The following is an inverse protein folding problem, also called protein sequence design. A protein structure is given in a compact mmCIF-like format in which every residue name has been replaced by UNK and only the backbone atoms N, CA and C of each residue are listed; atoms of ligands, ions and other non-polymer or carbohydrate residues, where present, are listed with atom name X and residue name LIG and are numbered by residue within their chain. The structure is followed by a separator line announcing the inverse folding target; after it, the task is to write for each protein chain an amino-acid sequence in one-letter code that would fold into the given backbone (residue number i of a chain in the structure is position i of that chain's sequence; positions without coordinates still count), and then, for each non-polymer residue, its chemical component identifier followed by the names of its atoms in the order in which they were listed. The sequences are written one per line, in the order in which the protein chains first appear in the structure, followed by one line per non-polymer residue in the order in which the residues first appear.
data_IF_654092280884
#
_entry.id   IF_654092280884
#
_cell.length_a   1.000
_cell.length_b   1.000
_cell.length_c   1.000
_cell.angle_alpha   90.00
_cell.angle_beta   90.00
_cell.angle_gamma   90.00
#
_symmetry.space_group_name_H-M   'P 1'
#
loop_
_entity.id
_entity.type
_entity.pdbx_description
1 polymer ?
#
# COMPACT_ATOMS: atom_id res chain seq x y z
N UNK A 1 2.34 20.94 3.52
CA UNK A 1 1.18 20.29 4.11
C UNK A 1 2.15 19.50 5.02
N UNK A 2 0.99 18.59 5.99
CA UNK A 2 2.01 17.31 7.41
C UNK A 2 3.07 16.35 6.64
N UNK A 3 3.85 16.01 6.63
CA UNK A 3 3.89 14.64 6.62
C UNK A 3 4.06 14.16 8.47
N UNK A 4 3.34 13.12 8.71
CA UNK A 4 3.93 12.13 10.36
C UNK A 4 4.74 11.59 10.30
N UNK A 5 5.99 11.22 10.87
CA UNK A 5 6.77 10.22 10.96
C UNK A 5 6.91 9.56 12.21
N UNK A 6 6.75 8.42 12.91
CA UNK A 6 5.93 7.97 14.47
C UNK A 6 7.37 7.13 14.40
N UNK A 7 7.90 6.41 15.40
CA UNK A 7 8.51 5.17 15.74
C UNK A 7 9.58 4.72 14.61
N UNK A 8 10.42 3.76 14.46
CA UNK A 8 11.02 2.98 13.79
C UNK A 8 10.04 3.49 12.18
N UNK A 9 10.79 4.63 11.51
CA UNK A 9 10.65 4.29 10.05
C UNK A 9 11.91 4.70 9.48
N UNK A 10 11.96 4.02 7.97
CA UNK A 10 12.93 4.36 7.10
C UNK A 10 12.34 4.11 6.31
N UNK A 11 13.03 5.32 5.21
CA UNK A 11 12.22 5.67 4.23
C UNK A 11 13.85 5.83 3.05
N UNK A 12 13.87 5.23 2.01
CA UNK A 12 14.61 4.96 0.49
C UNK A 12 14.82 6.51 0.08
N UNK A 13 15.35 5.95 -1.26
CA UNK A 13 15.78 6.99 -1.75
C UNK A 13 15.11 7.44 -2.81
N UNK A 14 14.72 8.82 -3.02
CA UNK A 14 13.79 9.15 -4.44
C UNK A 14 12.19 8.90 -4.16
N UNK A 15 12.00 8.79 -2.85
CA UNK A 15 10.40 8.56 -2.96
C UNK A 15 9.81 10.59 -2.92
N UNK A 16 8.71 10.29 -3.66
CA UNK A 16 7.76 11.34 -3.29
C UNK A 16 6.53 10.98 -2.30
N UNK A 17 6.63 12.18 -1.39
CA UNK A 17 5.77 12.20 -0.63
C UNK A 17 4.71 13.31 -0.43
N UNK A 18 3.41 12.93 -0.85
CA UNK A 18 2.02 14.23 -0.65
C UNK A 18 2.01 14.15 0.47
N UNK A 19 0.99 15.71 0.59
CA UNK A 19 0.62 16.59 1.92
C UNK A 19 -0.23 15.11 2.95
N UNK A 20 -0.33 15.28 4.51
CA UNK A 20 -1.05 14.99 5.07
C UNK A 20 -0.71 13.23 5.42
N UNK A 21 0.01 12.73 4.70
CA UNK A 21 0.55 11.92 5.07
C UNK A 21 1.15 11.12 6.68
N UNK A 22 0.72 10.14 6.71
CA UNK A 22 1.15 9.52 7.93
C UNK A 22 1.77 7.76 7.55
N UNK A 23 3.14 7.85 8.36
CA UNK A 23 3.89 6.66 8.61
C UNK A 23 4.32 6.65 9.54
N UNK A 24 4.10 5.50 10.08
CA UNK A 24 4.48 5.06 11.58
C UNK A 24 5.09 3.32 11.68
N UNK A 25 6.24 3.41 12.75
CA UNK A 25 6.94 2.15 12.00
C UNK A 25 7.02 1.18 11.13
N UNK A 26 7.43 1.80 9.72
CA UNK A 26 7.28 0.96 8.70
C UNK A 26 8.42 1.28 7.87
N UNK A 27 8.88 0.54 6.78
CA UNK A 27 9.99 0.54 5.93
C UNK A 27 8.94 0.68 4.60
N UNK A 28 9.41 2.19 3.57
CA UNK A 28 9.18 2.58 2.49
C UNK A 28 10.72 2.70 1.83
N UNK A 29 10.86 1.86 0.78
CA UNK A 29 11.54 1.52 0.13
C UNK A 29 11.98 2.61 -1.25
N UNK A 30 12.95 2.23 -2.11
CA UNK A 30 13.25 3.15 -3.40
C UNK A 30 12.27 3.67 -3.74
N UNK A 31 12.20 4.61 -4.78
CA UNK A 31 11.27 5.48 -6.31
C UNK A 31 9.76 5.19 -5.61
N UNK A 32 9.53 4.70 -4.50
CA UNK A 32 8.09 4.60 -4.03
C UNK A 32 7.54 6.12 -3.89
N UNK A 33 5.86 6.35 -4.68
CA UNK A 33 5.30 7.59 -4.79
C UNK A 33 3.66 7.24 -3.75
N UNK A 34 3.94 8.39 -2.37
CA UNK A 34 3.01 8.24 -1.43
C UNK A 34 2.25 9.70 -2.08
N UNK A 35 0.80 9.28 -2.02
CA UNK A 35 -0.18 10.43 -2.67
C UNK A 35 -0.69 11.04 -1.39
N UNK A 36 -1.58 11.98 -1.51
CA UNK A 36 -2.13 12.95 -0.14
C UNK A 36 -2.72 12.17 0.37
N UNK A 37 -2.73 12.15 1.77
CA UNK A 37 -3.62 11.80 3.13
C UNK A 37 -3.75 9.88 2.73
N UNK A 38 -2.20 9.44 2.58
CA UNK A 38 -2.37 8.44 2.68
C UNK A 38 -1.61 7.87 3.75
N UNK A 39 -2.30 6.61 4.52
CA UNK A 39 -1.68 5.81 6.05
C UNK A 39 -0.86 4.99 5.74
N UNK A 40 0.39 4.87 6.38
CA UNK A 40 0.97 3.72 6.16
C UNK A 40 1.34 2.78 7.69
N UNK A 41 1.46 2.31 8.63
CA UNK A 41 0.98 1.74 9.87
C UNK A 41 1.94 0.36 9.71
N UNK A 42 2.76 -0.33 10.29
CA UNK A 42 3.51 -1.42 10.45
C UNK A 42 3.33 -1.85 9.44
N UNK A 43 3.85 -1.56 8.52
CA UNK A 43 3.80 -2.29 7.39
C UNK A 43 5.05 -2.09 6.51
N UNK A 44 5.46 -2.76 5.48
CA UNK A 44 6.48 -2.82 4.53
C UNK A 44 6.47 -2.52 3.06
N UNK A 45 6.95 -1.29 2.46
CA UNK A 45 6.32 -1.11 1.26
C UNK A 45 7.68 -1.10 0.16
N UNK A 46 7.57 -1.99 -0.57
CA UNK A 46 8.71 -2.05 -1.19
C UNK A 46 8.89 -1.07 -2.40
N UNK A 47 9.87 -1.96 -3.43
CA UNK A 47 10.54 -0.90 -4.84
C UNK A 47 9.65 -0.60 -5.35
N UNK A 48 9.63 0.92 -6.05
CA UNK A 48 8.41 1.58 -6.78
C UNK A 48 7.03 1.39 -6.29
N UNK A 49 6.40 1.40 -5.70
CA UNK A 49 5.50 1.19 -5.27
C UNK A 49 4.81 2.65 -5.55
N UNK A 50 3.28 2.45 -6.03
CA UNK A 50 2.42 3.77 -6.17
C UNK A 50 1.57 3.43 -5.47
N UNK A 51 1.04 4.69 -4.76
CA UNK A 51 -0.19 4.56 -3.62
C UNK A 51 -0.80 6.03 -3.46
N UNK A 52 -2.07 5.20 -4.03
CA UNK A 52 -2.71 6.71 -4.62
C UNK A 52 -3.65 7.37 -3.54
N UNK A 53 -4.21 8.04 -3.45
CA UNK A 53 -5.06 9.15 -2.24
C UNK A 53 -5.33 8.30 -1.30
N UNK A 54 -5.70 8.95 -0.18
CA UNK A 54 -6.10 8.15 0.87
C UNK A 54 -6.61 6.27 0.78
N UNK A 55 -5.79 5.81 0.28
CA UNK A 55 -5.46 4.53 0.73
C UNK A 55 -4.93 4.20 1.99
N UNK A 56 -5.29 3.29 2.48
CA UNK A 56 -5.06 2.47 3.69
C UNK A 56 -4.09 1.61 3.95
N UNK A 57 -2.72 1.08 4.53
CA UNK A 57 -2.19 0.36 4.65
C UNK A 57 -1.42 -0.04 5.82
N UNK A 58 -1.78 -1.15 6.56
CA UNK A 58 -1.54 -1.43 7.83
C UNK A 58 -1.62 -2.80 7.66
N UNK A 59 -0.07 -3.42 8.83
CA UNK A 59 0.41 -4.88 9.19
C UNK A 59 0.12 -5.61 7.84
N UNK A 60 0.94 -4.75 6.76
CA UNK A 60 0.89 -5.48 5.62
C UNK A 60 2.02 -5.04 4.76
N UNK A 61 2.61 -6.44 3.86
CA UNK A 61 3.71 -6.28 2.56
C UNK A 61 3.49 -6.00 2.16
N UNK A 62 3.42 -4.27 1.02
CA UNK A 62 3.38 -4.41 -0.63
C UNK A 62 4.51 -4.67 -0.98
N UNK A 63 4.39 -5.54 -2.24
CA UNK A 63 5.99 -6.11 -3.51
C UNK A 63 5.85 -4.76 -3.87
N UNK A 64 7.31 -5.31 -5.00
CA UNK A 64 7.87 -3.98 -5.94
C UNK A 64 6.40 -4.08 -6.74
N UNK A 65 7.04 -2.57 -7.63
CA UNK A 65 5.89 -2.04 -8.71
C UNK A 65 4.20 -2.23 -8.46
N UNK A 66 4.42 -2.43 -7.73
CA UNK A 66 2.59 -2.63 -6.96
C UNK A 66 1.92 -1.28 -7.18
N UNK A 67 0.84 -1.20 -7.85
CA UNK A 67 0.27 0.23 -7.86
C UNK A 67 -1.17 0.04 -7.26
N UNK A 68 -1.34 0.24 -5.82
CA UNK A 68 -2.76 0.81 -5.16
C UNK A 68 -3.27 1.83 -5.58
N UNK A 69 -4.26 1.58 -6.37
CA UNK A 69 -5.70 2.75 -6.73
C UNK A 69 -5.98 3.09 -5.63
N UNK A 70 -6.49 4.29 -5.54
CA UNK A 70 -7.38 4.70 -4.63
C UNK A 70 -7.90 6.32 -4.43
N UNK A 71 -9.11 6.73 -4.40
CA UNK A 71 -9.73 7.82 -4.30
C UNK A 71 -10.30 8.39 -3.09
N UNK A 72 -10.17 9.77 -3.35
CA UNK A 72 -10.81 9.63 -1.31
C UNK A 72 -12.64 9.93 -1.51
N UNK A 73 -12.71 9.68 -2.62
CA UNK A 73 -14.59 9.15 -2.70
C UNK A 73 -14.54 7.44 -2.55
N UNK A 74 -13.66 6.59 -3.02
CA UNK A 74 -13.51 4.86 -3.00
C UNK A 74 -11.93 4.73 -2.42
N UNK A 75 -11.78 5.07 -1.37
CA UNK A 75 -10.43 4.53 -0.63
C UNK A 75 -10.30 2.87 -0.09
N UNK A 76 -8.96 2.83 -0.88
CA UNK A 76 -8.70 1.65 -0.55
C UNK A 76 -8.11 0.96 0.48
N UNK A 77 -8.23 -0.15 1.15
CA UNK A 77 -8.11 -0.57 2.60
C UNK A 77 -7.56 -1.85 2.51
N UNK A 78 -5.95 -1.73 3.10
CA UNK A 78 -5.50 -3.26 2.82
C UNK A 78 -4.90 -3.36 4.56
N UNK A 79 -5.10 -4.45 5.11
CA UNK A 79 -4.81 -4.74 6.18
C UNK A 79 -4.87 -5.81 7.33
N UNK A 80 -4.11 -6.46 7.80
CA UNK A 80 -4.53 -7.66 8.98
C UNK A 80 -3.70 -8.50 8.30
N UNK A 81 -2.36 -8.50 8.29
CA UNK A 81 -1.47 -9.48 7.55
C UNK A 81 -1.50 -9.79 6.15
N UNK A 82 -1.80 -8.35 5.26
CA UNK A 82 -1.99 -8.83 3.88
C UNK A 82 -0.78 -8.62 2.83
N UNK A 83 -0.68 -9.52 2.00
CA UNK A 83 0.78 -9.80 1.01
C UNK A 83 0.70 -9.32 -0.03
N UNK A 84 1.06 -8.00 -1.04
CA UNK A 84 0.42 -8.29 -2.38
C UNK A 84 1.94 -8.62 -3.05
N UNK A 85 1.99 -9.40 -3.46
CA UNK A 85 2.95 -10.08 -4.28
C UNK A 85 3.55 -8.83 -5.81
N UNK A 86 4.54 -9.31 -6.45
CA UNK A 86 5.24 -8.07 -7.39
C UNK A 86 4.10 -7.44 -8.37
N UNK A 87 4.26 -6.85 -9.20
CA UNK A 87 3.69 -5.96 -9.97
C UNK A 87 2.16 -6.29 -10.01
N UNK A 88 1.40 -6.40 -8.88
CA UNK A 88 0.03 -6.64 -9.04
C UNK A 88 -0.50 -4.65 -9.02
N UNK A 89 -1.72 -4.55 -9.63
CA UNK A 89 -2.32 -3.62 -9.37
C UNK A 89 -3.97 -3.94 -8.75
N UNK A 90 -4.16 -3.22 -7.54
CA UNK A 90 -5.28 -3.27 -7.10
C UNK A 90 -5.96 -1.93 -7.22
N UNK A 91 -7.53 -2.26 -7.93
CA UNK A 91 -8.18 -1.52 -7.95
C UNK A 91 -8.60 -0.33 -7.00
N UNK A 92 -9.46 0.44 -7.22
CA UNK A 92 -10.32 2.12 -6.43
C UNK A 92 -11.12 1.25 -5.59
N UNK A 93 -11.13 1.17 -4.14
CA UNK A 93 -12.11 0.96 -3.27
C UNK A 93 -11.85 -0.52 -2.82
N UNK A 94 -11.09 -1.22 -3.22
CA UNK A 94 -10.37 -2.18 -2.51
C UNK A 94 -10.12 -2.63 -0.96
N UNK A 95 -10.93 -3.91 -0.40
CA UNK A 95 -10.80 -3.83 1.48
C UNK A 95 -10.14 -5.26 0.94
N UNK A 96 -8.92 -5.32 1.50
CA UNK A 96 -7.97 -6.54 1.40
C UNK A 96 -7.52 -6.62 3.13
N UNK A 97 -8.18 -7.75 3.89
CA UNK A 97 -8.03 -8.22 5.04
C UNK A 97 -7.22 -9.51 4.92
N UNK A 98 -6.34 -10.15 5.38
CA UNK A 98 -5.70 -11.14 5.20
C UNK A 98 -5.43 -12.26 4.06
N UNK A 99 -5.00 -11.06 2.85
CA UNK A 99 -5.27 -11.41 1.58
C UNK A 99 -4.02 -11.65 1.11
N UNK A 100 -3.32 -12.67 0.68
CA UNK A 100 -2.89 -12.82 -0.09
C UNK A 100 -2.87 -12.83 -1.63
N UNK A 101 -2.16 -12.03 -2.53
CA UNK A 101 -2.15 -11.98 -3.78
C UNK A 101 -0.62 -12.04 -4.30
N UNK A 102 -0.81 -13.30 -5.45
CA UNK A 102 0.54 -13.65 -6.07
C UNK A 102 0.60 -12.50 -6.89
N UNK A 103 2.09 -12.74 -7.55
CA UNK A 103 2.50 -11.40 -8.80
C UNK A 103 1.49 -11.18 -10.14
N UNK A 104 1.69 -10.18 -10.86
CA UNK A 104 1.48 -9.81 -12.40
C UNK A 104 -0.44 -9.84 -11.98
N UNK A 105 -0.76 -9.67 -11.26
CA UNK A 105 -2.71 -9.25 -11.13
C UNK A 105 -3.07 -8.02 -11.08
N UNK A 106 -4.27 -8.03 -11.92
CA UNK A 106 -5.27 -6.89 -11.82
C UNK A 106 -6.30 -7.64 -10.93
N UNK A 107 -6.29 -7.23 -9.59
CA UNK A 107 -7.31 -7.19 -8.41
C UNK A 107 -8.65 -6.14 -8.10
N UNK A 108 -10.09 -6.67 -7.98
CA UNK A 108 -10.88 -5.63 -7.64
C UNK A 108 -11.96 -6.77 -6.72
N UNK A 109 -12.01 -5.97 -5.73
CA UNK A 109 -13.26 -6.57 -5.05
C UNK A 109 -12.83 -6.55 -3.67
N UNK A 110 -13.45 -7.09 -2.65
CA UNK A 110 -13.09 -7.24 -1.19
C UNK A 110 -12.97 -8.72 -1.06
N UNK A 111 -12.22 -8.78 -0.11
CA UNK A 111 -11.42 -10.28 0.18
C UNK A 111 -10.65 -10.28 1.25
N UNK A 112 -11.19 -11.48 2.10
CA UNK A 112 -11.06 -11.92 3.35
C UNK A 112 -10.69 -12.88 3.61
N UNK A 113 -9.18 -13.11 3.81
CA UNK A 113 -8.74 -14.45 4.55
C UNK A 113 -9.07 -15.31 3.64
N UNK A 114 -8.24 -14.87 2.09
CA UNK A 114 -7.89 -15.28 0.80
C UNK A 114 -6.67 -15.57 0.23
N UNK A 115 -6.35 -16.55 -0.79
CA UNK A 115 -5.14 -16.29 -1.47
C UNK A 115 -5.62 -16.30 -2.94
N UNK A 116 -5.05 -15.00 -3.71
CA UNK A 116 -5.11 -14.68 -5.10
C UNK A 116 -4.30 -15.47 -5.89
N UNK A 117 -4.43 -16.39 -6.73
CA UNK A 117 -3.44 -17.29 -7.79
C UNK A 117 -4.06 -16.58 -9.16
N UNK A 118 -2.67 -16.90 -9.79
CA UNK A 118 -2.98 -16.48 -11.22
C UNK A 118 -3.86 -17.91 -12.08
N UNK A 119 -4.79 -17.13 -12.84
CA UNK A 119 -5.76 -18.66 -13.29
C UNK A 119 -5.09 -18.99 -14.71
#
# INVERSE_FOLDING_TARGET
GKIEVKGSVLIGRHCKIGNNVRIANSCIDNYTKISNGVTIVNSAIMDRVIIKEKAEVKESIIGRHVTILSTPKKPTKIDSVSVIADDVTIAEGCRLKATKIYPHQYVRGEFINQTLMPS
#
